data_IF_720200226887
#
_entry.id   IF_720200226887
#
_cell.length_a   1.000
_cell.length_b   1.000
_cell.length_c   1.000
_cell.angle_alpha   90.00
_cell.angle_beta   90.00
_cell.angle_gamma   90.00
#
_symmetry.space_group_name_H-M   'P 1'
#
loop_
_entity.id
_entity.type
_entity.pdbx_description
1 polymer ?
#
# COMPACT_ATOMS: atom_id res chain seq x y z
N UNK A 1 -25.64 -79.45 -1.74
CA UNK A 1 -25.64 -79.91 -0.62
C UNK A 1 -24.88 -78.26 -0.39
N UNK A 2 -25.46 -78.21 1.35
CA UNK A 2 -24.96 -76.45 1.51
C UNK A 2 -23.36 -76.27 1.67
N UNK A 3 -22.95 -74.63 1.42
CA UNK A 3 -22.45 -73.80 2.29
C UNK A 3 -22.50 -73.17 2.00
N UNK A 4 -22.86 -71.63 2.99
CA UNK A 4 -22.74 -70.23 2.79
C UNK A 4 -21.41 -69.70 3.13
N UNK A 5 -21.20 -68.60 2.51
CA UNK A 5 -19.64 -67.59 3.03
C UNK A 5 -20.07 -66.57 2.59
N UNK A 6 -20.69 -65.55 3.56
CA UNK A 6 -20.57 -63.58 3.48
C UNK A 6 -19.29 -63.48 3.78
N UNK A 7 -18.79 -63.08 2.80
CA UNK A 7 -17.40 -61.89 3.29
C UNK A 7 -17.48 -60.30 3.12
N UNK A 8 -17.70 -59.38 3.94
CA UNK A 8 -17.57 -57.62 3.77
C UNK A 8 -16.31 -57.51 3.36
N UNK A 9 -16.17 -56.38 2.75
CA UNK A 9 -15.47 -55.47 2.38
C UNK A 9 -15.62 -54.66 1.52
N UNK A 10 -16.41 -53.28 2.09
CA UNK A 10 -15.66 -52.59 2.80
C UNK A 10 -15.23 -51.44 1.62
N UNK A 11 -16.15 -50.14 1.57
CA UNK A 11 -16.62 -48.96 0.91
C UNK A 11 -15.58 -47.71 1.55
N UNK A 12 -14.58 -48.32 1.20
CA UNK A 12 -12.88 -47.55 1.35
C UNK A 12 -13.14 -45.78 0.75
N UNK A 13 -14.30 -45.32 1.04
CA UNK A 13 -14.71 -43.41 0.99
C UNK A 13 -13.00 -43.02 1.21
N UNK A 14 -12.03 -42.75 0.77
CA UNK A 14 -10.68 -42.20 0.75
C UNK A 14 -11.30 -40.41 0.64
N UNK A 15 -11.71 -40.22 2.10
CA UNK A 15 -11.85 -38.51 2.37
C UNK A 15 -10.29 -38.01 1.53
N UNK A 16 -10.22 -37.36 0.47
CA UNK A 16 -8.92 -36.39 0.52
C UNK A 16 -9.42 -34.62 1.50
N UNK A 17 -9.29 -35.12 2.71
CA UNK A 17 -9.52 -33.56 3.24
C UNK A 17 -8.39 -32.70 2.46
N UNK A 18 -9.06 -31.61 1.18
CA UNK A 18 -7.88 -30.93 0.84
C UNK A 18 -7.66 -29.66 1.94
N UNK A 19 -7.02 -29.83 3.32
CA UNK A 19 -6.39 -28.54 4.06
C UNK A 19 -5.88 -27.82 3.19
N UNK A 20 -6.96 -26.42 3.64
CA UNK A 20 -6.77 -25.29 2.97
C UNK A 20 -5.31 -24.74 3.86
N UNK A 21 -4.27 -25.18 3.60
CA UNK A 21 -2.93 -24.50 3.59
C UNK A 21 -2.91 -22.82 4.07
N UNK A 22 -3.44 -22.37 5.46
CA UNK A 22 -3.04 -21.70 6.26
C UNK A 22 -1.80 -21.44 6.12
N UNK A 23 -1.23 -20.07 4.91
CA UNK A 23 0.39 -19.91 5.01
C UNK A 23 0.73 -19.48 6.30
N UNK A 24 1.56 -19.89 6.83
CA UNK A 24 2.54 -19.82 8.11
C UNK A 24 2.42 -18.36 7.74
N UNK A 25 2.28 -17.47 9.04
CA UNK A 25 2.32 -16.00 9.22
C UNK A 25 3.83 -15.91 9.00
N UNK A 26 4.17 -14.90 7.78
CA UNK A 26 5.44 -15.05 7.71
C UNK A 26 6.67 -14.79 8.67
N UNK A 27 7.76 -15.28 9.65
CA UNK A 27 8.23 -15.15 10.25
C UNK A 27 8.67 -14.38 9.95
N UNK A 28 8.32 -13.50 11.57
CA UNK A 28 8.95 -11.80 11.87
C UNK A 28 10.33 -11.57 11.45
N UNK A 29 10.78 -12.52 10.77
CA UNK A 29 12.32 -12.51 10.80
C UNK A 29 12.93 -10.73 10.41
N UNK A 30 12.71 -9.44 11.47
CA UNK A 30 13.17 -8.46 11.14
C UNK A 30 14.52 -8.22 11.67
N UNK A 31 15.11 -7.24 11.21
CA UNK A 31 16.28 -7.07 11.60
C UNK A 31 16.54 -5.74 12.51
N UNK A 32 17.02 -5.73 13.55
CA UNK A 32 16.78 -4.64 14.82
C UNK A 32 17.78 -3.42 14.04
N UNK A 33 17.37 -2.59 13.61
CA UNK A 33 17.56 -1.23 13.15
C UNK A 33 17.19 0.45 14.05
N UNK A 34 17.62 0.99 14.06
CA UNK A 34 17.40 2.20 14.87
C UNK A 34 16.63 2.82 14.15
N UNK A 35 15.66 3.70 14.55
CA UNK A 35 15.13 4.86 13.66
C UNK A 35 15.27 5.25 12.53
N UNK A 36 16.44 5.91 12.76
CA UNK A 36 17.64 7.13 12.40
C UNK A 36 17.93 5.90 10.99
N UNK A 37 18.52 4.93 10.94
CA UNK A 37 18.67 4.21 9.79
C UNK A 37 17.62 3.32 8.54
N UNK A 38 16.53 3.25 9.71
CA UNK A 38 15.73 2.54 8.89
C UNK A 38 15.20 4.12 7.98
N UNK A 39 15.03 5.17 8.62
CA UNK A 39 14.73 6.10 7.81
C UNK A 39 15.85 6.70 6.77
N UNK A 40 16.80 6.27 6.79
CA UNK A 40 17.95 6.70 5.73
C UNK A 40 17.99 5.93 4.83
N UNK A 41 17.47 4.36 4.90
CA UNK A 41 17.08 3.21 4.46
C UNK A 41 15.80 3.64 3.10
N UNK A 42 15.14 3.87 3.63
CA UNK A 42 13.83 4.41 2.98
C UNK A 42 13.77 5.07 2.35
N UNK A 43 14.37 6.91 2.78
CA UNK A 43 14.43 7.92 2.31
C UNK A 43 14.77 8.15 1.34
N UNK A 44 16.24 7.51 0.89
CA UNK A 44 16.83 7.19 -0.47
C UNK A 44 16.00 6.60 -1.71
N UNK A 45 15.07 5.88 -1.79
CA UNK A 45 14.25 4.67 -2.55
C UNK A 45 13.78 6.22 -3.00
N UNK A 46 14.34 6.31 -4.54
CA UNK A 46 13.49 7.08 -6.14
C UNK A 46 12.83 6.35 -6.74
N UNK A 47 12.71 5.26 -6.44
CA UNK A 47 12.12 4.30 -7.90
C UNK A 47 11.75 3.21 -7.39
N UNK A 48 10.22 3.07 -7.12
CA UNK A 48 9.55 2.50 -6.73
C UNK A 48 8.20 1.80 -7.04
N UNK A 49 7.40 1.01 -6.95
CA UNK A 49 5.96 0.62 -7.25
C UNK A 49 5.56 -0.19 -6.15
N UNK A 50 4.06 -0.08 -6.27
CA UNK A 50 3.19 -0.67 -4.98
C UNK A 50 1.52 -0.69 -5.98
N UNK A 51 1.17 -1.72 -5.43
CA UNK A 51 -0.29 -2.08 -5.65
C UNK A 51 -1.01 -2.74 -4.10
N UNK A 52 -2.27 -2.59 -4.27
CA UNK A 52 -2.98 -3.10 -3.00
C UNK A 52 -4.60 -2.33 -3.27
N UNK A 53 -5.01 -2.27 -2.02
CA UNK A 53 -6.64 -1.83 -1.86
C UNK A 53 -6.60 -0.46 -1.21
N UNK A 54 -7.53 0.63 -1.27
CA UNK A 54 -8.03 1.14 -0.50
C UNK A 54 -9.14 1.29 0.10
N UNK A 55 -9.37 1.74 1.26
CA UNK A 55 -10.78 2.06 1.43
C UNK A 55 -10.76 3.46 1.94
N UNK A 56 -11.94 4.28 1.70
CA UNK A 56 -11.79 5.97 2.30
C UNK A 56 -13.13 5.68 2.79
N UNK A 57 -13.56 6.19 3.93
CA UNK A 57 -14.55 6.36 4.72
C UNK A 57 -14.85 7.82 5.23
N UNK A 58 -15.63 8.38 4.42
CA UNK A 58 -16.14 9.92 4.95
C UNK A 58 -17.23 9.94 6.14
N UNK A 59 -17.49 10.49 6.89
CA UNK A 59 -18.12 10.62 8.08
C UNK A 59 -19.79 11.12 6.87
N UNK A 60 -20.99 9.90 7.36
CA UNK A 60 -22.28 10.45 6.89
C UNK A 60 -22.34 9.53 4.95
N UNK A 61 -21.53 9.21 4.63
CA UNK A 61 -21.11 8.54 3.35
C UNK A 61 -20.83 6.88 3.42
N UNK A 62 -21.24 6.15 2.33
CA UNK A 62 -20.94 4.49 2.07
C UNK A 62 -19.58 4.95 1.79
N UNK A 63 -18.37 3.65 2.27
CA UNK A 63 -16.86 3.72 2.24
C UNK A 63 -16.94 3.09 0.69
N UNK A 64 -15.85 4.05 0.27
CA UNK A 64 -15.20 3.96 -1.44
C UNK A 64 -14.23 2.66 -1.06
N UNK A 65 -13.81 1.72 -2.02
CA UNK A 65 -12.80 1.02 -2.31
C UNK A 65 -12.32 0.49 -3.41
N UNK A 66 -11.31 1.29 -3.45
CA UNK A 66 -10.64 0.76 -4.80
C UNK A 66 -8.92 -0.35 -4.96
N UNK A 67 -9.20 -0.93 -5.93
CA UNK A 67 -7.19 -0.58 -5.73
C UNK A 67 -6.42 0.20 -6.28
N UNK A 68 -5.83 0.20 -5.61
CA UNK A 68 -4.21 1.18 -6.28
C UNK A 68 -3.13 0.66 -6.66
N UNK A 69 -3.15 1.44 -7.70
CA UNK A 69 -0.76 1.24 -8.33
C UNK A 69 -0.28 2.55 -8.23
N UNK A 70 0.61 2.69 -7.76
CA UNK A 70 1.91 3.50 -7.50
C UNK A 70 2.56 3.36 -8.29
N UNK A 71 2.99 4.07 -9.30
CA UNK A 71 4.68 4.18 -9.59
C UNK A 71 5.38 5.66 -9.65
N UNK A 72 6.43 5.38 -8.83
CA UNK A 72 6.96 6.22 -8.50
C UNK A 72 8.71 6.43 -9.13
N UNK A 73 9.23 7.70 -10.17
CA UNK A 73 10.27 7.92 -10.81
C UNK A 73 10.85 8.97 -10.55
N UNK A 74 11.96 8.85 -9.41
CA UNK A 74 11.97 10.20 -8.92
C UNK A 74 11.04 10.91 -8.59
N UNK A 75 10.85 12.01 -9.31
CA UNK A 75 10.18 13.42 -9.21
C UNK A 75 8.37 13.49 -9.68
N UNK A 76 8.20 12.38 -10.91
CA UNK A 76 7.56 11.57 -11.81
C UNK A 76 6.61 10.17 -10.53
N UNK A 77 5.53 10.63 -10.78
CA UNK A 77 4.69 9.47 -10.61
C UNK A 77 3.50 9.38 -10.92
N UNK A 78 2.84 8.14 -11.20
CA UNK A 78 1.68 7.73 -11.46
C UNK A 78 0.44 6.62 -10.29
N UNK A 79 -0.12 7.78 -9.84
CA UNK A 79 -1.39 6.63 -9.21
C UNK A 79 -2.40 6.34 -10.03
N UNK A 80 -2.92 5.52 -9.81
CA UNK A 80 -4.33 5.02 -10.46
C UNK A 80 -5.17 4.11 -9.31
N UNK A 81 -6.23 4.89 -9.17
CA UNK A 81 -7.45 3.76 -8.48
C UNK A 81 -8.03 3.46 -9.89
N UNK A 82 -8.61 2.17 -9.63
CA UNK A 82 -9.69 1.69 -9.60
C UNK A 82 -10.92 0.94 -9.09
N UNK A 83 -11.73 1.39 -9.10
CA UNK A 83 -12.92 0.56 -8.08
C UNK A 83 -13.58 -0.37 -8.28
N UNK A 84 -13.57 -1.47 -7.08
CA UNK A 84 -13.21 -2.83 -7.03
C UNK A 84 -14.88 -3.29 -8.40
N UNK A 85 -16.19 -2.21 -7.80
CA UNK A 85 -17.50 -2.59 -8.79
C UNK A 85 -17.08 -1.87 -10.22
N UNK A 86 -15.87 -1.80 -10.66
CA UNK A 86 -15.81 -0.84 -12.03
C UNK A 86 -16.16 0.22 -12.39
N UNK A 87 -16.79 1.11 -11.31
CA UNK A 87 -18.35 2.67 -11.44
C UNK A 87 -16.85 3.53 -11.68
N UNK A 88 -15.59 3.32 -11.43
CA UNK A 88 -14.91 4.79 -11.70
C UNK A 88 -13.29 4.31 -11.75
N UNK A 89 -12.43 4.85 -12.55
CA UNK A 89 -11.09 4.81 -12.71
C UNK A 89 -10.76 6.49 -12.49
N UNK A 90 -9.73 6.72 -11.39
CA UNK A 90 -9.11 7.73 -11.46
C UNK A 90 -7.59 7.40 -11.55
N UNK A 91 -6.95 8.62 -12.46
CA UNK A 91 -5.33 8.40 -12.30
C UNK A 91 -5.21 9.86 -12.15
N UNK A 92 -3.52 9.67 -11.35
CA UNK A 92 -3.28 11.29 -11.09
C UNK A 92 -1.75 10.63 -11.61
N UNK A 93 -1.40 11.60 -12.63
CA UNK A 93 -0.08 11.89 -13.29
C UNK A 93 0.76 12.72 -12.79
N UNK A 94 1.78 13.16 -12.11
CA UNK A 94 3.00 14.00 -11.97
C UNK A 94 3.73 13.97 -12.94
N UNK A 95 4.36 14.90 -13.98
CA UNK A 95 5.53 14.89 -14.83
C UNK A 95 5.92 16.07 -15.24
N UNK A 96 7.07 16.42 -15.71
CA UNK A 96 7.76 17.88 -15.83
C UNK A 96 7.00 18.73 -15.03
N UNK A 97 7.38 18.85 -13.46
CA UNK A 97 6.39 19.86 -12.91
C UNK A 97 4.64 19.84 -13.13
N UNK A 98 4.06 19.27 -13.71
CA UNK A 98 2.70 19.49 -14.34
C UNK A 98 1.79 18.68 -13.16
N UNK A 99 0.92 18.53 -13.10
CA UNK A 99 -0.22 17.86 -12.03
C UNK A 99 -1.49 17.46 -12.83
N UNK A 100 -2.05 16.04 -13.68
CA UNK A 100 -2.71 16.09 -14.51
C UNK A 100 -3.87 14.99 -13.62
N UNK A 101 -5.19 15.03 -13.57
CA UNK A 101 -6.27 13.92 -13.28
C UNK A 101 -7.20 13.66 -14.41
N UNK A 102 -7.07 12.05 -14.71
CA UNK A 102 -8.10 11.56 -15.29
C UNK A 102 -9.18 10.90 -14.34
N UNK A 103 -10.61 11.17 -14.61
CA UNK A 103 -11.89 10.26 -14.51
C UNK A 103 -12.45 9.71 -15.27
N UNK A 104 -12.16 8.41 -15.43
CA UNK A 104 -13.04 7.45 -16.42
C UNK A 104 -12.36 7.88 -17.86
N UNK A 105 -10.87 8.21 -18.17
CA UNK A 105 -10.18 8.31 -19.14
C UNK A 105 -10.50 9.82 -19.98
N UNK A 106 -11.47 10.39 -19.21
CA UNK A 106 -10.95 12.19 -19.27
C UNK A 106 -10.51 12.96 -18.44
N UNK A 107 -9.82 13.56 -18.85
CA UNK A 107 -8.86 14.41 -17.91
C UNK A 107 -9.72 15.64 -17.60
N UNK A 108 -10.06 16.10 -16.06
CA UNK A 108 -10.54 16.49 -15.68
C UNK A 108 -9.74 17.81 -15.23
N UNK A 109 -8.27 17.73 -14.53
CA UNK A 109 -8.18 19.35 -14.04
C UNK A 109 -6.18 18.86 -14.57
N UNK A 110 -5.82 20.01 -14.54
CA UNK A 110 -4.34 20.38 -14.35
C UNK A 110 -4.27 21.07 -13.38
N UNK A 111 -3.30 21.10 -12.23
CA UNK A 111 -2.97 21.54 -11.27
C UNK A 111 -1.53 21.68 -11.14
N UNK A 112 -0.84 22.72 -10.21
CA UNK A 112 0.14 22.78 -9.60
C UNK A 112 0.56 22.30 -8.12
N UNK A 113 -0.71 21.41 -7.59
CA UNK A 113 -0.56 20.64 -6.60
C UNK A 113 -1.69 19.21 -6.69
N UNK A 114 -1.05 18.41 -5.87
CA UNK A 114 -1.80 16.91 -5.90
C UNK A 114 -3.88 17.56 -4.87
N UNK A 115 -2.87 17.64 -3.84
CA UNK A 115 -4.43 18.56 -3.10
C UNK A 115 -5.60 18.96 -3.92
N UNK A 116 -5.03 19.90 -4.24
CA UNK A 116 -6.26 21.30 -4.49
C UNK A 116 -6.83 20.82 -5.76
N UNK A 117 -6.54 19.70 -6.45
CA UNK A 117 -6.86 18.89 -7.56
C UNK A 117 -8.12 18.07 -7.05
N UNK A 118 -8.04 17.20 -5.92
CA UNK A 118 -8.68 15.90 -4.72
C UNK A 118 -9.81 16.90 -4.47
N UNK A 119 -9.88 18.07 -4.27
CA UNK A 119 -10.18 18.87 -3.21
C UNK A 119 -11.70 18.86 -4.31
N UNK A 120 -11.30 19.45 -5.65
CA UNK A 120 -12.35 19.74 -6.26
C UNK A 120 -12.90 18.78 -6.80
N UNK A 121 -12.77 17.18 -7.13
CA UNK A 121 -12.90 16.83 -7.96
C UNK A 121 -13.88 15.50 -7.08
N UNK A 122 -13.31 15.20 -5.67
CA UNK A 122 -13.96 14.78 -4.71
C UNK A 122 -14.45 14.87 -3.40
N UNK A 123 -14.82 16.30 -3.05
CA UNK A 123 -15.07 16.73 -1.99
C UNK A 123 -14.13 16.81 -0.86
N UNK A 124 -13.31 15.81 -1.09
CA UNK A 124 -12.43 15.62 0.06
C UNK A 124 -10.69 15.86 -0.07
N UNK A 125 -9.61 15.81 0.63
CA UNK A 125 -8.03 15.86 0.23
C UNK A 125 -7.48 14.67 1.25
N UNK A 126 -6.69 13.86 0.49
CA UNK A 126 -5.93 12.86 0.91
C UNK A 126 -4.39 13.80 0.56
N UNK A 127 -3.93 14.11 1.52
CA UNK A 127 -2.17 14.69 1.16
C UNK A 127 -1.01 14.05 0.76
N UNK A 128 -1.63 14.04 -0.93
CA UNK A 128 -0.32 12.80 -1.73
C UNK A 128 1.19 13.58 -1.61
N UNK A 129 1.45 14.63 -1.39
CA UNK A 129 2.68 14.79 -0.93
C UNK A 129 3.11 14.03 0.51
N UNK A 130 2.63 14.42 1.29
CA UNK A 130 2.88 13.52 2.68
C UNK A 130 2.66 11.80 2.29
N UNK A 131 2.24 11.40 1.97
CA UNK A 131 1.36 10.24 1.83
C UNK A 131 2.47 9.80 0.91
N UNK A 132 3.37 10.19 0.14
CA UNK A 132 4.73 9.63 -1.06
C UNK A 132 5.99 8.84 0.60
N UNK A 133 5.41 9.89 1.59
CA UNK A 133 6.44 9.40 3.20
C UNK A 133 5.93 8.22 3.68
N UNK A 134 4.56 8.88 4.11
CA UNK A 134 3.93 7.93 4.50
C UNK A 134 3.66 6.42 4.39
N UNK A 135 3.45 6.08 2.88
CA UNK A 135 3.09 5.04 2.58
C UNK A 135 4.62 3.98 2.53
N UNK A 136 5.68 4.92 2.84
CA UNK A 136 7.43 3.99 2.94
C UNK A 136 7.20 3.98 4.47
N UNK A 137 6.67 4.54 5.38
CA UNK A 137 6.79 4.15 6.86
C UNK A 137 7.68 5.36 7.09
N UNK A 138 7.72 6.52 6.89
CA UNK A 138 8.55 7.44 7.13
C UNK A 138 8.11 8.84 7.34
N UNK A 139 8.04 9.78 8.45
CA UNK A 139 7.52 10.76 8.26
C UNK A 139 7.54 11.91 6.99
N UNK A 140 7.13 12.64 6.71
CA UNK A 140 6.69 13.44 6.07
C UNK A 140 7.58 14.74 6.01
N UNK A 141 8.90 15.04 5.37
CA UNK A 141 9.68 16.30 5.26
C UNK A 141 8.88 17.49 5.56
N UNK A 142 8.74 18.33 6.52
CA UNK A 142 7.90 19.73 6.91
C UNK A 142 8.53 20.81 7.35
N UNK A 143 8.58 21.90 6.54
CA UNK A 143 9.10 23.29 6.95
C UNK A 143 9.14 23.45 8.35
N UNK A 144 7.86 23.44 8.67
CA UNK A 144 7.40 23.58 10.44
C UNK A 144 6.72 23.02 11.06
N UNK A 145 6.45 23.31 12.44
CA UNK A 145 5.39 22.15 12.76
C UNK A 145 5.89 20.92 13.89
N UNK A 146 5.21 20.40 14.81
CA UNK A 146 5.78 19.36 15.40
C UNK A 146 5.31 17.86 14.85
N UNK A 147 5.77 17.19 15.22
CA UNK A 147 5.17 15.69 14.41
C UNK A 147 5.44 14.58 15.44
N UNK A 148 4.69 13.73 15.95
CA UNK A 148 5.36 12.50 17.66
C UNK A 148 4.84 11.41 16.30
N UNK A 149 6.02 10.98 16.78
CA UNK A 149 6.31 8.86 16.36
C UNK A 149 6.59 8.28 17.30
N UNK A 150 6.19 7.06 17.08
CA UNK A 150 6.34 6.08 17.47
C UNK A 150 7.27 4.61 16.92
N UNK A 151 7.90 3.93 17.32
CA UNK A 151 8.29 3.28 16.73
C UNK A 151 8.43 1.71 17.47
N UNK A 152 8.50 0.57 16.82
CA UNK A 152 8.98 -0.61 17.56
C UNK A 152 10.19 -0.46 17.47
N UNK A 153 10.67 -2.17 17.98
CA UNK A 153 11.85 -2.31 18.71
C UNK A 153 12.82 -2.43 17.40
N UNK A 154 11.79 -2.95 15.76
CA UNK A 154 12.83 -3.12 14.30
C UNK A 154 13.02 -0.82 14.13
N UNK A 155 13.11 -0.64 14.46
CA UNK A 155 12.94 0.93 14.19
C UNK A 155 11.70 1.14 12.90
N UNK A 156 10.47 -0.04 13.47
CA UNK A 156 9.76 0.21 12.30
C UNK A 156 8.59 1.62 12.94
N UNK A 157 7.88 2.66 11.70
CA UNK A 157 7.20 3.14 12.40
C UNK A 157 5.79 2.47 12.56
N UNK A 158 5.67 2.66 13.98
CA UNK A 158 4.28 2.03 14.62
C UNK A 158 3.06 3.15 14.31
N UNK A 159 3.44 4.40 14.86
CA UNK A 159 2.32 5.52 15.57
C UNK A 159 3.15 6.91 14.74
N UNK A 160 2.59 7.86 13.77
CA UNK A 160 2.43 9.22 13.53
C UNK A 160 1.55 9.97 13.59
N UNK A 161 1.70 11.75 14.30
CA UNK A 161 0.72 12.57 14.14
C UNK A 161 1.66 13.42 13.24
N UNK A 162 1.00 13.93 12.35
CA UNK A 162 1.33 14.88 11.33
C UNK A 162 0.36 15.37 10.66
N UNK A 163 0.70 17.07 10.89
CA UNK A 163 -0.46 18.01 9.68
C UNK A 163 -1.82 17.60 9.87
N UNK A 164 -2.00 17.42 11.44
CA UNK A 164 -3.45 17.04 11.56
C UNK A 164 -4.18 15.54 11.47
N UNK A 165 -3.03 14.76 10.83
CA UNK A 165 -3.34 13.34 10.58
C UNK A 165 -3.09 12.17 11.41
N UNK A 166 -3.31 11.42 11.90
CA UNK A 166 -3.21 10.29 13.09
C UNK A 166 -3.06 8.98 11.96
N UNK A 167 -1.72 8.66 12.11
CA UNK A 167 -1.35 7.34 11.00
C UNK A 167 -0.74 5.96 11.54
N UNK A 168 -1.69 5.40 11.66
CA UNK A 168 -0.89 3.76 12.18
C UNK A 168 -0.58 2.95 11.21
N UNK A 169 0.26 2.10 11.89
CA UNK A 169 1.01 1.29 11.16
C UNK A 169 0.91 -0.27 11.92
N UNK A 170 -0.02 -1.01 11.16
CA UNK A 170 -0.31 -2.14 11.92
C UNK A 170 0.49 -3.54 11.67
N UNK A 171 0.90 -3.61 10.10
CA UNK A 171 1.90 -4.91 9.64
C UNK A 171 2.86 -4.23 8.91
N UNK A 172 3.97 -4.86 8.65
CA UNK A 172 4.79 -5.04 8.11
C UNK A 172 5.06 -5.67 7.09
N UNK A 173 5.95 -6.12 6.21
CA UNK A 173 6.20 -7.07 5.27
C UNK A 173 8.00 -6.76 4.78
N UNK A 174 8.85 -7.94 4.99
CA UNK A 174 10.04 -7.36 4.37
C UNK A 174 10.27 -8.11 2.79
N UNK A 175 10.39 -7.42 1.97
CA UNK A 175 10.71 -7.64 0.50
C UNK A 175 12.21 -8.58 0.44
N UNK A 176 12.24 -8.71 -1.10
CA UNK A 176 12.79 -9.41 -1.75
C UNK A 176 14.42 -8.85 -1.36
N UNK A 177 14.84 -8.31 -1.38
CA UNK A 177 16.09 -6.87 -1.20
C UNK A 177 16.04 -6.57 0.31
N UNK A 178 15.42 -7.31 1.26
CA UNK A 178 15.81 -7.26 2.53
C UNK A 178 15.27 -6.08 3.35
N UNK A 179 14.40 -5.26 2.65
CA UNK A 179 13.58 -3.69 3.14
C UNK A 179 12.15 -4.03 3.24
N UNK A 180 12.03 -3.70 5.10
CA UNK A 180 10.68 -3.52 5.34
C UNK A 180 9.72 -2.37 4.96
N UNK A 181 8.78 -2.92 4.63
CA UNK A 181 7.64 -1.72 4.08
C UNK A 181 6.31 -1.99 4.95
N UNK A 182 5.80 -0.91 5.51
CA UNK A 182 4.25 -1.43 5.99
C UNK A 182 3.35 -2.04 4.86
N UNK A 183 2.53 -3.05 5.23
CA UNK A 183 1.33 -3.61 4.96
C UNK A 183 0.17 -3.20 5.17
N UNK A 184 -0.05 -2.39 5.83
CA UNK A 184 -1.31 -2.09 6.69
C UNK A 184 -0.76 -0.98 7.25
N UNK A 185 -1.73 0.62 6.34
CA UNK A 185 -1.76 1.54 7.42
C UNK A 185 -3.01 2.40 6.93
N UNK A 186 -2.87 2.99 8.82
CA UNK A 186 -4.72 3.22 8.66
C UNK A 186 -4.13 5.04 8.84
N UNK A 187 -4.85 5.92 8.18
CA UNK A 187 -4.88 7.62 8.00
C UNK A 187 -5.83 7.78 8.67
N UNK A 188 -6.02 8.80 9.64
CA UNK A 188 -6.90 9.32 10.32
C UNK A 188 -7.22 10.71 10.51
N UNK A 189 -8.39 11.63 10.18
CA UNK A 189 -8.59 13.05 10.57
C UNK A 189 -10.10 13.16 10.84
N UNK A 190 -10.20 14.40 11.29
CA UNK A 190 -11.65 14.85 11.25
C UNK A 190 -12.44 14.43 10.01
N UNK A 191 -13.50 13.93 10.44
CA UNK A 191 -14.61 13.36 9.03
C UNK A 191 -13.99 12.63 8.12
N UNK A 192 -13.09 12.07 8.38
CA UNK A 192 -12.19 11.10 7.28
C UNK A 192 -11.34 10.26 7.84
N UNK A 193 -11.65 9.06 7.15
CA UNK A 193 -10.23 7.76 7.56
C UNK A 193 -9.76 6.96 6.62
N UNK A 194 -8.72 7.04 6.11
CA UNK A 194 -8.20 5.83 4.71
C UNK A 194 -7.64 5.18 5.31
N UNK A 195 -7.85 3.60 4.90
CA UNK A 195 -6.74 2.65 4.80
C UNK A 195 -5.90 2.17 3.82
N UNK A 196 -4.90 1.58 4.19
CA UNK A 196 -4.43 1.35 3.13
C UNK A 196 -3.94 -0.67 2.92
N UNK A 197 -3.89 -1.39 2.29
CA UNK A 197 -4.06 -2.30 2.29
C UNK A 197 -2.71 -2.81 1.29
N UNK A 198 -1.32 -2.94 1.52
CA UNK A 198 -0.18 -2.92 0.43
C UNK A 198 -0.08 -4.62 0.44
N UNK A 199 -0.34 -4.59 -0.90
CA UNK A 199 -0.26 -6.37 -1.51
C UNK A 199 1.59 -6.86 -1.95
N UNK A 200 1.94 -5.78 -2.73
CA UNK A 200 2.95 -5.72 -3.27
C UNK A 200 4.00 -4.54 -3.27
N UNK A 201 5.27 -4.88 -3.16
CA UNK A 201 6.24 -3.73 -3.33
C UNK A 201 7.26 -4.06 -3.93
N UNK A 202 7.45 -3.62 -5.13
CA UNK A 202 8.92 -3.46 -6.10
C UNK A 202 9.56 -2.54 -6.38
N UNK A 203 11.16 -2.80 -5.87
CA UNK A 203 11.62 -1.80 -5.91
C UNK A 203 12.75 -1.90 -7.40
N UNK A 204 12.48 -0.54 -7.59
CA UNK A 204 13.19 -0.56 -9.29
C UNK A 204 14.83 -0.17 -9.13
N UNK A 205 15.54 -0.81 -9.00
CA UNK A 205 17.00 -0.54 -9.50
C UNK A 205 17.34 0.32 -10.17
N UNK A 206 18.09 1.22 -10.36
CA UNK A 206 18.89 1.93 -10.99
C UNK A 206 19.50 1.42 -12.36
N UNK A 207 19.22 -0.30 -12.61
CA UNK A 207 20.31 -0.94 -13.23
C UNK A 207 19.64 -0.34 -14.73
N UNK A 208 20.34 0.03 -15.25
CA UNK A 208 20.34 0.44 -17.05
C UNK A 208 19.50 -0.45 -17.99
N UNK A 209 19.40 0.64 -18.83
CA UNK A 209 18.36 -0.56 -19.74
C UNK A 209 19.39 -1.98 -20.44
N UNK A 210 18.94 -2.77 -20.60
CA UNK A 210 18.73 -3.74 -21.29
C UNK A 210 19.83 -3.90 -22.68
N UNK A 211 20.57 -2.82 -22.58
CA UNK A 211 21.09 -2.76 -24.15
C UNK A 211 22.16 -2.36 -24.02
N UNK A 212 22.97 -2.21 -22.81
CA UNK A 212 24.39 -2.15 -22.74
C UNK A 212 25.17 -3.60 -22.77
N UNK A 213 24.80 -4.65 -22.86
CA UNK A 213 25.31 -6.19 -22.94
C UNK A 213 25.77 -6.40 -23.95
N UNK A 214 26.85 -6.27 -24.52
CA UNK A 214 27.22 -6.49 -26.09
C UNK A 214 28.05 -7.50 -25.60
#
# INVERSE_FOLDING_TARGET
MFKKTLFFFGLLTLFFLVGCERDPLPSKNFFIRTPQERYAQVAKLKYWQTLGVISIQQTGEKPVIAEFYWNVMNQSYRIRLTSVLGLFRIEICRAFGSIKLWKNSTLVYTAKTPEGLLQKTMGWTIPISQLQAWIKGIPAPQKKGLYYVKYDQFGHLIGLKQDGWSVQYSAYKKTEQGIDFPQIITMTRPGLAVKLVIKEWTLLNDYLPMWEAT
#
